data_IF_618232776278
#
_entry.id   IF_618232776278
#
_cell.length_a   1.000
_cell.length_b   1.000
_cell.length_c   1.000
_cell.angle_alpha   90.00
_cell.angle_beta   90.00
_cell.angle_gamma   90.00
#
_symmetry.space_group_name_H-M   'P 1'
#
loop_
_entity.id
_entity.type
_entity.pdbx_description
1 polymer ?
#
# COMPACT_ATOMS: atom_id res chain seq x y z
N UNK A 1 3.63 28.50 -12.74
CA UNK A 1 2.70 26.83 -12.51
C UNK A 1 3.69 26.07 -12.74
N UNK A 2 4.86 26.38 -13.24
CA UNK A 2 5.88 24.90 -13.31
C UNK A 2 6.34 24.46 -12.28
N UNK A 3 6.29 25.35 -11.19
CA UNK A 3 6.70 24.71 -9.49
C UNK A 3 5.40 24.42 -8.86
N UNK A 4 4.01 24.08 -9.41
CA UNK A 4 3.04 23.60 -8.72
C UNK A 4 3.29 22.57 -7.78
N UNK A 5 3.70 21.57 -7.77
CA UNK A 5 4.08 20.71 -6.72
C UNK A 5 4.85 21.48 -5.42
N UNK A 6 5.05 22.27 -5.14
CA UNK A 6 4.93 23.54 -3.72
C UNK A 6 3.56 23.38 -3.19
N UNK A 7 2.72 23.49 -3.58
CA UNK A 7 1.26 23.66 -2.89
C UNK A 7 0.83 22.11 -3.37
N UNK A 8 0.67 21.54 -4.09
CA UNK A 8 -0.03 19.77 -4.47
C UNK A 8 0.56 19.15 -3.57
N UNK A 9 2.29 18.84 -3.79
CA UNK A 9 2.31 18.10 -2.74
C UNK A 9 2.51 18.22 -1.58
N UNK A 10 2.40 19.32 -1.17
CA UNK A 10 2.17 19.41 0.46
C UNK A 10 0.69 19.41 0.99
N UNK A 11 0.03 19.73 -0.12
CA UNK A 11 -1.72 19.51 0.07
C UNK A 11 -2.00 17.78 0.17
N UNK A 12 -1.41 17.02 -0.48
CA UNK A 12 -1.54 15.55 -0.63
C UNK A 12 -0.71 14.94 0.95
N UNK A 13 0.32 15.59 0.99
CA UNK A 13 1.33 15.28 2.19
C UNK A 13 0.79 15.67 3.73
N UNK A 14 -0.40 16.72 3.27
CA UNK A 14 -0.72 16.89 4.63
C UNK A 14 -1.95 16.35 4.82
N UNK A 15 -2.75 15.38 3.74
CA UNK A 15 -3.36 14.32 4.48
C UNK A 15 -2.69 12.94 4.54
N UNK A 16 -1.44 13.00 4.38
CA UNK A 16 -0.90 11.60 5.48
C UNK A 16 -0.70 12.17 6.42
N UNK A 17 -0.09 13.08 6.90
CA UNK A 17 0.15 13.58 8.50
C UNK A 17 -0.98 14.01 8.98
N UNK A 18 -2.65 14.29 8.65
CA UNK A 18 -3.91 14.63 9.20
C UNK A 18 -4.49 12.96 9.35
N UNK A 19 -4.21 11.84 9.03
CA UNK A 19 -4.14 10.53 9.04
C UNK A 19 -3.50 9.90 9.87
N UNK A 20 -2.23 10.12 9.97
CA UNK A 20 -1.06 9.76 11.09
C UNK A 20 -1.47 10.49 12.28
N UNK A 21 -1.80 11.42 12.26
CA UNK A 21 -2.87 11.86 13.89
C UNK A 21 -4.21 11.70 14.25
N UNK A 22 -4.38 11.37 13.35
CA UNK A 22 -6.11 11.33 13.82
C UNK A 22 -6.45 9.37 14.10
N UNK A 23 -5.80 8.48 13.15
CA UNK A 23 -5.86 7.34 12.95
C UNK A 23 -4.83 6.19 12.99
N UNK A 24 -3.94 7.23 12.79
CA UNK A 24 -1.75 6.50 13.38
C UNK A 24 -1.16 6.20 12.25
N UNK A 25 -0.75 5.90 12.45
CA UNK A 25 0.19 5.39 10.98
C UNK A 25 0.12 4.60 10.36
N UNK A 26 -0.74 3.76 10.67
CA UNK A 26 -1.08 2.00 9.98
C UNK A 26 -2.09 2.64 8.79
N UNK A 27 -3.29 3.63 9.28
CA UNK A 27 -3.67 4.05 8.02
C UNK A 27 -3.05 5.10 7.04
N UNK A 28 -2.40 6.26 7.47
CA UNK A 28 -1.31 6.78 7.06
C UNK A 28 -0.50 6.41 5.68
N UNK A 29 0.55 5.22 5.86
CA UNK A 29 0.82 4.30 5.35
C UNK A 29 -0.03 3.64 4.27
N UNK A 30 -0.96 3.16 4.92
CA UNK A 30 -1.87 2.58 3.97
C UNK A 30 -2.41 3.60 2.89
N UNK A 31 -3.03 4.51 3.27
CA UNK A 31 -3.56 5.65 2.17
C UNK A 31 -2.28 6.14 1.73
N UNK A 32 -0.88 6.33 1.82
CA UNK A 32 0.09 6.72 1.44
C UNK A 32 0.95 5.47 0.19
N UNK A 33 0.71 4.20 0.52
CA UNK A 33 0.99 3.16 -0.05
C UNK A 33 -0.12 3.30 -1.46
N UNK A 34 -1.33 3.18 -1.42
CA UNK A 34 -2.36 3.21 -2.18
C UNK A 34 -2.58 4.04 -3.63
N UNK A 35 -1.79 5.02 -2.48
CA UNK A 35 -1.77 6.64 -3.78
C UNK A 35 -0.98 6.51 -4.32
N UNK A 36 0.46 6.02 -3.94
CA UNK A 36 2.01 5.56 -4.84
C UNK A 36 1.60 5.15 -6.10
N UNK A 37 0.72 3.97 -5.38
CA UNK A 37 0.72 2.53 -6.56
C UNK A 37 0.13 2.94 -7.43
N UNK A 38 -1.55 3.87 -7.26
CA UNK A 38 -2.33 4.92 -8.58
C UNK A 38 -1.56 5.66 -9.61
N UNK A 39 -0.50 6.42 -8.78
CA UNK A 39 0.22 7.40 -9.66
C UNK A 39 0.74 6.68 -10.29
N UNK A 40 1.79 5.26 -9.93
CA UNK A 40 2.96 4.85 -10.95
C UNK A 40 2.20 4.43 -11.86
N UNK A 41 0.78 3.70 -11.66
CA UNK A 41 -0.41 3.06 -12.57
C UNK A 41 -0.50 3.87 -13.76
N UNK A 42 -0.90 5.14 -13.71
CA UNK A 42 -1.11 6.03 -14.38
C UNK A 42 -0.22 6.35 -15.85
N UNK A 43 -0.18 5.42 -16.90
CA UNK A 43 0.72 6.08 -17.99
C UNK A 43 1.00 7.92 -17.91
N UNK A 44 0.34 8.85 -18.23
CA UNK A 44 0.37 9.69 -17.99
C UNK A 44 1.58 10.59 -16.88
N UNK A 45 1.80 9.75 -15.94
CA UNK A 45 2.78 10.53 -15.10
C UNK A 45 4.33 9.77 -15.68
N UNK A 46 4.33 8.84 -16.39
CA UNK A 46 5.50 8.28 -17.03
C UNK A 46 6.09 9.49 -17.43
N UNK A 47 7.77 9.43 -17.34
CA UNK A 47 8.47 10.48 -17.81
C UNK A 47 8.31 11.82 -17.78
N UNK A 48 7.46 12.40 -16.31
CA UNK A 48 7.22 13.76 -15.89
C UNK A 48 8.23 13.94 -14.75
N UNK A 49 8.93 15.41 -14.71
CA UNK A 49 9.33 15.89 -14.01
C UNK A 49 8.37 16.48 -12.14
N UNK A 50 8.63 16.77 -11.34
CA UNK A 50 8.24 17.49 -10.23
C UNK A 50 7.76 19.10 -10.76
N UNK A 51 8.83 19.38 -10.86
CA UNK A 51 9.03 21.18 -11.57
C UNK A 51 9.55 20.79 -13.23
N UNK A 52 8.37 21.04 -13.81
CA UNK A 52 8.45 21.30 -15.38
C UNK A 52 8.52 22.41 -16.32
N UNK A 53 8.83 22.93 -17.31
CA UNK A 53 8.49 23.87 -17.94
C UNK A 53 7.92 23.50 -19.14
N UNK A 54 7.77 22.15 -19.24
CA UNK A 54 7.07 21.73 -21.04
C UNK A 54 5.67 21.55 -20.50
N UNK A 55 4.37 22.55 -20.72
CA UNK A 55 3.34 21.72 -20.34
C UNK A 55 2.65 22.66 -21.37
N UNK A 56 1.56 22.11 -22.03
CA UNK A 56 0.26 23.23 -22.71
C UNK A 56 -0.28 23.59 -22.07
N UNK A 57 -1.05 23.72 -21.04
CA UNK A 57 -1.80 23.89 -20.46
C UNK A 57 -1.51 24.14 -18.87
N UNK A 58 -1.95 24.43 -18.10
CA UNK A 58 -1.77 24.66 -16.47
C UNK A 58 -2.15 23.33 -15.80
N UNK A 59 -3.66 23.26 -16.42
CA UNK A 59 -4.33 22.17 -15.86
C UNK A 59 -3.32 20.63 -16.56
N UNK A 60 -2.77 20.56 -17.31
CA UNK A 60 -1.52 19.65 -17.53
C UNK A 60 -0.78 19.29 -16.37
N UNK A 61 -0.54 20.20 -15.64
CA UNK A 61 0.12 20.13 -14.27
C UNK A 61 -0.75 19.50 -12.83
N UNK A 62 -1.97 19.36 -12.49
CA UNK A 62 -2.92 18.45 -12.10
C UNK A 62 -3.34 17.21 -12.54
N UNK A 63 -1.91 16.79 -11.47
CA UNK A 63 -1.92 15.37 -12.11
C UNK A 63 -1.27 14.42 -10.85
N UNK A 64 -1.13 13.22 -10.71
CA UNK A 64 -0.37 11.96 -9.69
C UNK A 64 0.94 12.36 -9.87
N UNK A 65 1.25 13.30 -10.64
CA UNK A 65 3.17 13.59 -10.22
C UNK A 65 3.18 14.52 -9.61
N UNK A 66 2.27 15.92 -9.53
CA UNK A 66 1.92 16.83 -8.62
C UNK A 66 1.70 16.77 -7.30
N UNK A 67 0.63 15.52 -7.17
CA UNK A 67 0.28 15.33 -5.78
C UNK A 67 1.11 14.30 -5.01
N UNK A 68 0.44 13.15 -5.46
CA UNK A 68 1.06 11.43 -4.85
C UNK A 68 2.59 11.56 -4.95
N UNK A 69 3.17 11.66 -6.18
CA UNK A 69 4.60 11.22 -6.68
C UNK A 69 5.44 12.37 -5.87
N UNK A 70 5.16 13.30 -5.38
CA UNK A 70 5.01 14.72 -4.63
C UNK A 70 4.98 14.13 -3.21
N UNK A 71 4.04 14.17 -3.15
CA UNK A 71 3.99 13.77 -1.42
C UNK A 71 4.32 12.53 -1.25
N UNK A 72 4.97 11.65 -1.54
CA UNK A 72 5.64 10.88 -1.58
C UNK A 72 7.32 11.25 -1.33
N UNK A 73 7.78 11.72 -2.11
CA UNK A 73 9.15 12.71 -2.16
C UNK A 73 8.97 13.06 -0.54
N UNK A 74 8.19 14.28 -0.60
CA UNK A 74 8.25 15.04 0.69
C UNK A 74 8.34 13.71 2.17
N UNK A 75 7.46 12.87 2.34
CA UNK A 75 7.64 11.55 2.43
C UNK A 75 9.40 11.11 3.05
N UNK A 76 9.84 10.49 2.33
CA UNK A 76 11.22 10.41 1.69
C UNK A 76 12.01 11.76 2.67
N UNK A 77 11.72 12.96 2.41
CA UNK A 77 12.57 14.00 2.74
C UNK A 77 12.59 14.43 4.15
N UNK A 78 11.10 14.10 4.90
CA UNK A 78 11.14 13.73 6.29
C UNK A 78 11.69 13.03 7.08
N UNK A 79 12.13 11.67 6.31
CA UNK A 79 12.40 9.93 6.75
C UNK A 79 13.90 10.98 6.87
N UNK A 80 14.52 11.57 5.99
CA UNK A 80 16.02 11.67 5.36
C UNK A 80 16.82 12.09 6.71
N UNK A 81 15.46 13.41 7.00
CA UNK A 81 16.25 14.95 7.78
C UNK A 81 15.56 14.61 9.29
N UNK A 82 14.82 13.94 9.29
CA UNK A 82 13.78 13.51 10.58
C UNK A 82 13.14 14.62 11.35
N UNK A 83 12.32 14.54 11.62
CA UNK A 83 10.96 15.20 12.06
C UNK A 83 11.40 16.75 12.19
N UNK A 84 12.28 17.07 13.43
CA UNK A 84 12.43 18.51 13.93
C UNK A 84 12.70 18.97 12.89
N UNK A 85 13.82 18.61 11.62
CA UNK A 85 14.80 19.48 10.58
C UNK A 85 13.65 19.75 9.23
N UNK A 86 12.79 18.83 9.13
CA UNK A 86 11.60 18.94 8.12
C UNK A 86 10.67 19.74 8.74
N UNK A 87 10.44 19.76 9.65
CA UNK A 87 8.91 20.65 9.96
C UNK A 87 9.73 22.25 10.56
N UNK A 88 10.83 22.24 11.11
CA UNK A 88 11.16 23.85 11.09
C UNK A 88 11.68 24.45 9.54
N UNK A 89 12.56 23.14 8.71
CA UNK A 89 13.11 23.70 7.63
C UNK A 89 11.27 24.21 6.53
N UNK A 90 10.47 23.47 6.81
CA UNK A 90 9.31 24.06 6.01
C UNK A 90 8.51 25.45 6.96
N UNK A 91 8.71 25.71 8.11
CA UNK A 91 8.33 26.92 8.87
C UNK A 91 9.33 27.72 8.01
N UNK A 92 10.39 27.82 8.25
CA UNK A 92 11.39 28.62 7.82
C UNK A 92 11.03 28.93 6.35
N UNK A 93 10.67 28.06 5.07
CA UNK A 93 10.17 28.20 3.96
C UNK A 93 8.97 29.17 3.70
N UNK A 94 7.47 29.01 4.64
CA UNK A 94 6.64 29.11 4.70
C UNK A 94 6.54 31.08 5.22
N UNK A 95 7.41 31.21 5.79
CA UNK A 95 8.02 32.18 6.85
C UNK A 95 8.40 33.87 5.64
N UNK A 96 9.48 33.02 5.26
CA UNK A 96 10.52 33.65 4.54
C UNK A 96 10.00 34.05 3.03
N UNK A 97 9.13 33.26 2.66
CA UNK A 97 8.04 33.12 1.57
C UNK A 97 6.92 33.92 1.48
N UNK A 98 6.08 34.43 2.88
CA UNK A 98 5.29 34.88 3.18
C UNK A 98 4.27 36.11 2.45
N UNK A 99 3.47 36.28 1.69
CA UNK A 99 2.97 37.13 0.89
C UNK A 99 3.65 37.38 -0.49
N UNK A 100 4.42 36.22 -0.74
CA UNK A 100 5.89 36.37 -2.09
C UNK A 100 5.28 35.18 -2.71
N UNK A 101 6.04 34.60 -3.64
CA UNK A 101 6.44 33.42 -4.33
C UNK A 101 7.42 32.61 -3.66
N UNK A 102 7.19 31.17 -4.06
CA UNK A 102 8.03 29.82 -3.92
C UNK A 102 8.12 29.07 -4.31
N UNK A 103 9.62 28.60 -4.67
CA UNK A 103 9.68 27.90 -5.93
C UNK A 103 10.76 26.55 -4.64
N UNK A 104 10.73 25.23 -5.51
CA UNK A 104 11.33 24.64 -5.00
C UNK A 104 12.72 24.45 -4.89
N UNK A 105 13.78 25.43 -5.01
CA UNK A 105 14.85 26.04 -4.78
C UNK A 105 14.81 26.75 -3.66
N UNK A 106 13.90 27.68 -2.95
CA UNK A 106 13.64 28.07 -1.72
C UNK A 106 13.15 27.23 -0.79
N UNK A 107 12.13 26.17 -1.34
CA UNK A 107 12.02 25.02 -0.10
C UNK A 107 13.54 24.29 0.33
N UNK A 108 14.24 24.04 -0.71
CA UNK A 108 15.46 23.39 -0.78
C UNK A 108 16.49 23.98 0.36
N UNK A 109 16.58 25.78 0.01
CA UNK A 109 17.48 26.79 0.83
C UNK A 109 17.27 26.48 2.12
N UNK A 110 16.07 26.30 2.53
CA UNK A 110 15.07 26.56 3.99
C UNK A 110 15.72 25.22 4.47
N UNK A 111 15.65 23.58 3.91
CA UNK A 111 15.73 23.10 4.05
C UNK A 111 17.33 22.56 4.72
N UNK A 112 18.11 23.01 3.76
CA UNK A 112 19.37 23.02 4.08
C UNK A 112 20.00 23.67 4.88
N UNK A 113 19.51 24.81 5.25
CA UNK A 113 19.57 26.06 6.58
C UNK A 113 19.71 25.55 7.38
N UNK A 114 18.56 24.71 7.53
CA UNK A 114 17.54 24.08 8.94
C UNK A 114 18.52 23.02 9.83
N UNK A 115 18.97 22.22 8.44
CA UNK A 115 19.42 20.79 8.78
C UNK A 115 20.59 20.53 9.16
N UNK A 116 21.65 21.50 8.20
CA UNK A 116 22.67 21.97 7.62
C UNK A 116 23.14 20.54 6.65
N UNK A 117 22.24 20.23 5.77
CA UNK A 117 22.64 18.74 4.99
C UNK A 117 22.72 19.62 3.66
N UNK A 118 23.05 19.12 2.75
CA UNK A 118 23.50 19.54 1.15
C UNK A 118 22.19 18.22 0.83
N UNK A 119 21.19 19.53 0.05
CA UNK A 119 20.23 18.70 -0.98
C UNK A 119 20.01 18.98 -2.25
N UNK A 120 21.05 19.23 -2.97
CA UNK A 120 21.08 19.57 -4.44
C UNK A 120 21.08 17.76 -4.95
N UNK A 121 21.88 16.93 -4.39
CA UNK A 121 21.30 15.46 -5.03
C UNK A 121 20.35 15.16 -5.12
N UNK A 122 19.19 15.50 -3.81
CA UNK A 122 17.73 14.75 -3.65
C UNK A 122 16.85 16.26 -4.46
N UNK A 123 17.22 17.13 -4.73
CA UNK A 123 16.50 18.23 -5.56
C UNK A 123 16.52 17.79 -6.78
N UNK A 124 17.78 17.35 -7.44
CA UNK A 124 18.43 17.48 -8.54
C UNK A 124 17.51 16.07 -9.50
N UNK A 125 17.39 14.65 -8.70
CA UNK A 125 17.05 13.67 -9.09
C UNK A 125 15.40 13.51 -8.89
N UNK A 126 15.03 14.22 -7.92
CA UNK A 126 13.58 13.91 -7.43
C UNK A 126 13.07 15.35 -7.76
N UNK A 127 13.24 16.14 -7.96
CA UNK A 127 12.42 17.42 -8.13
C UNK A 127 12.37 17.89 -9.86
N UNK A 128 13.47 18.05 -10.25
CA UNK A 128 14.02 17.91 -11.40
C UNK A 128 14.15 17.08 -12.56
N UNK A 129 14.27 15.96 -11.94
CA UNK A 129 14.23 14.31 -12.51
C UNK A 129 13.56 13.48 -12.94
N UNK A 130 13.53 12.97 -13.59
CA UNK A 130 12.09 11.94 -14.56
C UNK A 130 12.41 10.59 -13.54
N UNK A 131 11.28 10.59 -13.39
CA UNK A 131 10.92 8.59 -12.95
C UNK A 131 11.00 8.31 -11.77
N UNK A 132 11.76 7.01 -10.74
CA UNK A 132 11.96 6.54 -9.70
C UNK A 132 12.97 5.46 -10.05
N UNK A 133 13.38 5.01 -9.13
CA UNK A 133 14.51 3.58 -8.93
C UNK A 133 13.54 2.48 -9.09
N UNK A 134 14.06 1.46 -10.46
CA UNK A 134 13.60 0.04 -10.19
C UNK A 134 14.93 -0.79 -10.03
N UNK A 135 14.61 -1.55 -8.85
CA UNK A 135 15.28 -2.14 -8.37
C UNK A 135 15.32 -3.76 -8.23
N UNK A 136 16.39 -4.77 -8.49
CA UNK A 136 16.65 -6.05 -8.30
C UNK A 136 17.35 -6.16 -7.08
N UNK A 137 17.09 -6.70 -5.95
CA UNK A 137 17.67 -7.37 -5.25
C UNK A 137 17.89 -8.65 -4.97
N UNK A 138 19.47 -9.21 -4.65
CA UNK A 138 19.69 -10.43 -4.47
C UNK A 138 20.77 -10.53 -3.58
N UNK A 139 20.80 -11.69 -2.31
CA UNK A 139 21.39 -11.93 -1.70
C UNK A 139 22.29 -13.32 -1.85
N UNK A 140 23.43 -13.42 -1.72
CA UNK A 140 24.30 -14.53 -1.71
C UNK A 140 25.21 -14.52 0.08
N UNK A 141 25.27 -16.01 0.39
CA UNK A 141 25.74 -16.51 1.84
C UNK A 141 27.23 -17.11 1.29
N UNK A 142 28.56 -16.49 1.48
CA UNK A 142 29.21 -17.77 1.79
C UNK A 142 29.33 -17.75 2.99
N UNK A 143 29.74 -19.03 3.30
CA UNK A 143 29.60 -19.87 4.39
C UNK A 143 31.30 -19.91 5.16
N UNK A 144 32.62 -19.57 4.58
CA UNK A 144 33.62 -19.60 4.80
C UNK A 144 34.06 -18.31 5.04
N UNK A 145 33.19 -16.89 4.29
CA UNK A 145 33.80 -16.00 5.39
C UNK A 145 32.67 -15.47 6.13
N UNK A 146 31.60 -16.44 6.61
CA UNK A 146 30.43 -15.74 7.22
C UNK A 146 29.96 -14.55 6.85
N UNK A 147 29.63 -14.39 5.96
CA UNK A 147 29.30 -13.05 5.50
C UNK A 147 28.13 -13.37 4.41
N UNK A 148 27.31 -12.19 4.48
CA UNK A 148 26.21 -11.90 3.05
C UNK A 148 26.31 -10.77 2.30
N UNK A 149 26.52 -10.83 0.96
CA UNK A 149 26.32 -9.53 -0.10
C UNK A 149 24.97 -9.87 -0.64
N UNK A 150 24.75 -8.57 -0.14
CA UNK A 150 22.97 -7.86 -0.97
C UNK A 150 23.76 -7.28 -2.02
N UNK A 151 23.57 -7.74 -3.13
CA UNK A 151 23.57 -6.91 -4.38
C UNK A 151 22.08 -6.33 -4.38
N UNK A 152 22.40 -4.89 -5.05
CA UNK A 152 21.06 -3.86 -5.72
C UNK A 152 21.31 -3.65 -6.95
N UNK A 153 21.15 -3.87 -7.97
CA UNK A 153 20.61 -3.64 -9.15
C UNK A 153 19.54 -2.62 -9.10
N UNK A 154 20.25 -1.23 -10.08
CA UNK A 154 19.59 -0.47 -10.83
C UNK A 154 18.77 -0.87 -12.31
N UNK A 155 17.63 -0.97 -12.93
CA UNK A 155 17.06 -1.49 -13.96
C UNK A 155 16.54 -0.40 -15.12
N UNK A 156 16.36 0.53 -14.37
CA UNK A 156 16.35 1.87 -15.49
C UNK A 156 17.49 2.28 -15.74
N UNK A 157 16.97 3.15 -17.17
CA UNK A 157 18.42 3.76 -17.46
C UNK A 157 19.02 5.21 -16.77
N UNK A 158 18.11 5.77 -16.27
CA UNK A 158 18.84 6.90 -15.48
C UNK A 158 19.13 5.93 -14.03
N UNK A 159 20.53 6.20 -13.49
CA UNK A 159 20.58 5.69 -12.23
C UNK A 159 20.25 6.96 -10.89
N UNK A 160 19.39 6.31 -9.85
CA UNK A 160 19.64 7.56 -8.95
C UNK A 160 20.53 6.91 -7.52
N UNK A 161 20.83 8.10 -6.71
CA UNK A 161 21.82 7.68 -5.42
C UNK A 161 20.74 8.26 -3.96
N UNK A 162 20.70 7.30 -3.00
CA UNK A 162 19.60 7.29 -2.36
C UNK A 162 20.29 6.23 -0.97
N UNK A 163 19.40 6.68 0.52
CA UNK A 163 19.92 5.84 1.29
C UNK A 163 18.86 4.79 1.42
N UNK A 164 19.50 3.48 1.73
CA UNK A 164 18.42 2.47 1.58
C UNK A 164 18.25 1.62 3.26
N UNK A 165 17.25 1.38 3.57
CA UNK A 165 17.37 0.18 4.62
C UNK A 165 17.33 -1.22 4.05
N UNK A 166 18.20 -1.82 4.79
CA UNK A 166 17.77 -3.68 4.32
C UNK A 166 17.92 -4.11 5.89
N UNK A 167 16.81 -5.00 6.30
CA UNK A 167 16.97 -5.60 7.34
C UNK A 167 17.40 -7.17 7.07
N UNK A 168 18.46 -7.67 7.93
CA UNK A 168 18.88 -9.07 8.07
C UNK A 168 18.19 -10.14 9.27
N UNK A 169 17.80 -10.49 9.06
CA UNK A 169 16.87 -11.59 10.01
C UNK A 169 17.79 -12.65 10.69
N UNK A 170 18.41 -12.83 11.80
CA UNK A 170 19.57 -13.69 11.78
C UNK A 170 19.10 -14.11 13.85
N UNK A 171 18.77 -15.64 13.89
CA UNK A 171 18.52 -16.05 15.06
C UNK A 171 16.97 -15.45 15.52
N UNK A 172 16.32 -14.80 14.53
CA UNK A 172 15.21 -14.71 15.22
C UNK A 172 15.19 -13.14 15.46
N UNK A 173 16.24 -12.59 14.91
CA UNK A 173 16.64 -10.87 15.18
C UNK A 173 17.00 -10.15 14.34
N UNK A 174 16.05 -9.34 14.21
CA UNK A 174 16.09 -8.23 12.63
C UNK A 174 17.77 -7.63 13.38
N UNK A 175 18.63 -6.98 12.63
CA UNK A 175 19.73 -6.29 12.31
C UNK A 175 19.36 -5.35 10.92
N UNK A 176 18.75 -3.85 11.06
CA UNK A 176 18.98 -3.37 9.80
C UNK A 176 20.26 -2.54 10.00
N UNK A 177 20.30 -2.43 8.69
CA UNK A 177 21.93 -2.02 8.25
C UNK A 177 21.49 -0.62 7.11
N UNK A 178 21.72 0.34 7.55
CA UNK A 178 21.51 1.67 6.48
C UNK A 178 23.10 1.94 5.61
N UNK A 179 22.67 1.78 4.23
CA UNK A 179 23.35 1.71 3.06
C UNK A 179 23.06 2.80 2.16
N UNK A 180 24.22 3.25 1.43
CA UNK A 180 24.41 4.32 0.53
C UNK A 180 24.24 3.13 -0.91
N UNK A 181 23.06 3.39 -1.63
CA UNK A 181 23.24 3.33 -2.99
C UNK A 181 23.15 4.63 -3.90
N UNK A 182 24.48 4.06 -4.29
CA UNK A 182 25.24 5.46 -5.66
C UNK A 182 24.57 5.01 -7.00
N UNK A 183 24.65 6.17 -7.91
CA UNK A 183 23.98 5.97 -8.92
C UNK A 183 24.93 5.09 -9.92
N UNK A 184 25.19 4.07 -9.89
CA UNK A 184 25.68 2.96 -10.58
C UNK A 184 24.37 1.80 -10.76
N UNK A 185 24.61 1.16 -11.83
CA UNK A 185 24.15 -0.25 -12.29
C UNK A 185 24.05 -1.26 -11.07
N UNK A 186 25.04 -1.08 -10.67
CA UNK A 186 25.16 -2.39 -9.06
C UNK A 186 25.70 -1.71 -8.08
N UNK A 187 25.49 -1.92 -6.56
CA UNK A 187 26.00 -1.74 -5.70
C UNK A 187 25.82 -3.20 -4.57
N UNK A 188 27.13 -3.56 -4.05
CA UNK A 188 27.22 -4.46 -3.39
C UNK A 188 27.24 -4.40 -1.66
N UNK A 189 26.76 -4.50 -1.42
CA UNK A 189 26.77 -4.53 0.47
C UNK A 189 27.31 -5.65 1.07
N UNK A 190 28.15 -5.65 1.32
CA UNK A 190 28.69 -6.91 2.84
C UNK A 190 28.57 -6.75 4.08
N UNK A 191 27.85 -7.70 4.49
CA UNK A 191 27.36 -7.83 6.04
C UNK A 191 28.39 -9.36 6.72
N UNK A 192 28.51 -9.00 7.94
CA UNK A 192 29.28 -10.09 8.53
C UNK A 192 28.37 -10.75 8.96
N UNK A 193 28.07 -11.90 9.14
CA UNK A 193 26.75 -13.05 9.73
C UNK A 193 27.33 -14.36 10.31
N UNK A 194 26.88 -14.99 10.96
CA UNK A 194 26.94 -16.08 11.85
C UNK A 194 26.67 -17.40 11.34
N UNK A 195 25.65 -17.73 10.46
CA UNK A 195 24.77 -18.18 9.69
C UNK A 195 24.12 -17.39 8.40
N UNK A 196 23.51 -18.33 7.69
CA UNK A 196 22.80 -17.99 6.30
C UNK A 196 21.52 -17.33 6.97
N UNK A 197 21.17 -15.98 6.47
CA UNK A 197 20.27 -15.23 7.25
C UNK A 197 19.03 -15.78 6.49
N UNK A 198 17.29 -15.84 7.92
CA UNK A 198 16.53 -16.32 7.75
C UNK A 198 15.71 -15.80 6.98
N UNK A 199 16.21 -14.15 5.56
CA UNK A 199 15.39 -13.42 5.66
C UNK A 199 16.31 -12.15 5.64
N UNK A 200 16.40 -11.88 4.09
CA UNK A 200 16.68 -10.09 3.69
C UNK A 200 15.81 -9.33 3.15
N UNK A 201 15.63 -8.27 3.98
CA UNK A 201 14.66 -7.33 3.48
C UNK A 201 14.90 -5.87 3.41
N UNK A 202 14.75 -5.41 2.14
CA UNK A 202 15.56 -4.33 1.29
C UNK A 202 14.39 -3.47 1.27
N UNK A 203 14.34 -2.21 2.32
CA UNK A 203 12.93 -1.25 2.30
C UNK A 203 11.93 -1.07 2.57
N UNK A 204 12.24 -1.63 4.45
CA UNK A 204 11.49 -2.95 4.96
C UNK A 204 10.01 -1.40 5.11
N UNK A 205 9.93 -0.41 5.02
CA UNK A 205 8.68 0.60 5.59
C UNK A 205 8.95 0.82 4.50
N UNK A 206 8.77 0.95 2.96
CA UNK A 206 8.39 1.55 2.14
C UNK A 206 8.70 2.77 1.61
N UNK A 207 9.51 3.55 2.59
CA UNK A 207 10.40 4.69 2.54
C UNK A 207 10.83 5.36 1.32
N UNK A 208 11.60 4.49 0.54
CA UNK A 208 11.98 4.53 -0.48
C UNK A 208 10.80 4.37 -1.82
N UNK A 209 10.49 5.72 -2.00
CA UNK A 209 9.86 5.55 -3.79
C UNK A 209 10.25 4.68 -4.79
N UNK A 210 10.36 3.52 -5.01
CA UNK A 210 10.62 2.94 -5.95
C UNK A 210 9.92 1.63 -6.60
N UNK A 211 10.23 0.85 -7.37
CA UNK A 211 9.77 -0.89 -7.68
C UNK A 211 10.74 -1.28 -7.34
N UNK A 212 11.22 -2.46 -6.15
CA UNK A 212 11.77 -3.55 -5.95
C UNK A 212 11.63 -4.96 -5.90
N UNK A 213 12.26 -6.00 -7.07
CA UNK A 213 11.47 -7.06 -7.30
C UNK A 213 12.83 -7.67 -6.46
N UNK A 214 12.08 -8.60 -5.24
CA UNK A 214 13.05 -9.32 -4.46
C UNK A 214 12.05 -10.51 -4.51
N UNK A 215 13.20 -11.77 -4.81
CA UNK A 215 12.30 -13.36 -5.14
C UNK A 215 12.53 -14.09 -3.57
N UNK A 216 11.28 -13.84 -2.56
CA UNK A 216 11.31 -14.57 -1.27
C UNK A 216 10.62 -15.56 -1.52
N UNK A 217 11.04 -16.86 -0.46
CA UNK A 217 10.12 -17.97 -0.23
C UNK A 217 9.16 -17.61 0.30
N UNK A 218 8.07 -18.87 0.59
CA UNK A 218 7.06 -18.42 1.43
C UNK A 218 7.42 -18.67 2.50
N UNK A 219 8.60 -19.14 3.02
CA UNK A 219 8.56 -19.03 4.36
C UNK A 219 9.64 -17.70 4.86
N UNK A 220 9.94 -17.20 3.93
CA UNK A 220 10.66 -16.03 3.77
C UNK A 220 9.61 -14.73 4.18
N UNK A 221 8.19 -15.05 3.37
CA UNK A 221 7.54 -14.16 3.14
C UNK A 221 6.77 -14.09 5.10
N UNK A 222 6.31 -15.29 5.79
CA UNK A 222 6.19 -15.79 6.75
C UNK A 222 6.97 -14.74 7.87
N UNK A 223 8.27 -15.24 7.34
CA UNK A 223 9.36 -14.34 8.84
C UNK A 223 9.07 -12.85 8.34
N UNK A 224 8.60 -12.93 7.80
CA UNK A 224 8.32 -11.06 7.25
C UNK A 224 7.66 -10.80 7.68
N UNK A 225 6.40 -11.22 7.56
CA UNK A 225 5.09 -10.79 8.29
C UNK A 225 5.26 -10.92 9.47
N UNK A 226 5.66 -11.85 10.54
CA UNK A 226 5.30 -12.03 11.51
C UNK A 226 6.55 -11.17 12.42
N UNK A 227 7.99 -10.71 11.63
CA UNK A 227 8.88 -10.17 12.51
C UNK A 227 8.34 -8.56 12.01
N UNK A 228 7.76 -8.46 10.84
CA UNK A 228 7.54 -6.86 10.48
C UNK A 228 7.00 -5.82 11.87
N UNK A 229 7.23 -4.40 12.40
CA UNK A 229 6.68 -3.54 13.03
C UNK A 229 5.76 -2.86 12.21
N UNK A 230 5.97 -2.41 11.28
CA UNK A 230 5.35 -1.86 9.84
C UNK A 230 4.61 -2.42 9.12
N UNK A 231 3.40 -1.74 9.15
CA UNK A 231 2.38 -1.65 7.80
C UNK A 231 2.94 -2.76 6.30
N UNK A 232 3.94 -1.65 5.60
CA UNK A 232 4.61 -2.24 4.47
C UNK A 232 5.09 -3.32 4.45
N UNK A 233 5.66 -3.69 5.22
CA UNK A 233 6.20 -5.32 5.43
C UNK A 233 5.20 -6.33 5.44
N UNK A 234 4.31 -6.07 6.46
CA UNK A 234 3.10 -7.22 6.68
C UNK A 234 2.32 -7.20 5.03
N UNK A 235 1.92 -6.21 4.72
CA UNK A 235 0.99 -5.63 3.88
C UNK A 235 1.63 -6.15 2.34
N UNK A 236 2.55 -6.42 2.02
CA UNK A 236 3.35 -6.64 0.74
C UNK A 236 4.18 -8.54 1.11
N UNK A 237 4.02 -8.67 2.49
CA UNK A 237 4.08 -10.16 2.55
C UNK A 237 2.82 -11.00 2.34
N UNK A 238 1.51 -10.26 2.61
CA UNK A 238 0.16 -10.74 2.45
C UNK A 238 0.19 -10.92 0.64
N UNK A 239 0.31 -9.84 0.09
CA UNK A 239 0.54 -10.07 -1.27
C UNK A 239 1.18 -10.63 -1.94
N UNK A 240 2.34 -11.01 -1.94
CA UNK A 240 3.36 -11.70 -2.14
C UNK A 240 2.71 -12.98 -2.03
N UNK A 241 2.46 -13.81 -1.44
CA UNK A 241 2.33 -15.14 -0.63
C UNK A 241 0.74 -15.36 -1.21
N UNK A 242 0.01 -14.33 -1.86
CA UNK A 242 -1.48 -15.48 -2.06
C UNK A 242 -1.45 -16.13 -3.14
N UNK A 243 -0.78 -16.60 -4.35
CA UNK A 243 -0.70 -17.57 -4.96
C UNK A 243 -0.93 -19.19 -4.09
N UNK A 244 0.36 -19.00 -3.34
CA UNK A 244 0.83 -19.85 -2.56
C UNK A 244 -0.32 -20.61 -1.74
N UNK A 245 -1.00 -19.85 -1.17
CA UNK A 245 -2.15 -19.70 -0.10
C UNK A 245 -3.23 -21.54 -0.83
N UNK A 246 -3.04 -22.04 -0.01
CA UNK A 246 -3.22 -23.64 0.01
C UNK A 246 -2.83 -24.37 -0.74
N UNK A 247 -1.46 -23.72 -0.84
CA UNK A 247 -0.25 -24.92 -1.87
C UNK A 247 0.79 -24.98 -1.25
N UNK A 248 0.88 -23.96 0.35
CA UNK A 248 2.40 -24.13 0.77
C UNK A 248 2.11 -23.84 2.64
N UNK A 249 2.52 -24.49 3.48
CA UNK A 249 2.34 -24.04 4.64
C UNK A 249 2.42 -23.24 5.21
N UNK A 250 3.56 -22.60 4.88
CA UNK A 250 3.68 -20.82 5.07
C UNK A 250 2.90 -19.78 4.92
N UNK A 251 2.66 -19.87 3.85
CA UNK A 251 1.68 -19.05 3.02
C UNK A 251 0.58 -19.31 3.93
N UNK A 252 -0.20 -20.48 4.37
CA UNK A 252 -0.95 -20.75 5.01
C UNK A 252 -1.17 -20.56 6.40
N UNK A 253 -0.13 -20.23 7.22
CA UNK A 253 0.27 -19.90 8.53
C UNK A 253 0.13 -18.54 8.23
N UNK A 254 1.09 -17.80 7.39
CA UNK A 254 0.79 -16.19 7.02
C UNK A 254 -0.64 -15.66 6.85
N UNK A 255 -1.21 -16.26 6.26
CA UNK A 255 -3.10 -16.32 6.22
C UNK A 255 -3.36 -16.25 7.17
N UNK A 256 -3.56 -17.28 8.03
CA UNK A 256 -4.34 -17.17 9.29
C UNK A 256 -3.91 -16.58 10.31
N UNK A 257 -2.62 -15.70 10.67
CA UNK A 257 -2.25 -14.93 11.16
C UNK A 257 -2.72 -13.65 10.35
N UNK A 258 -2.69 -13.35 9.45
CA UNK A 258 -3.45 -11.91 8.91
C UNK A 258 -4.87 -11.91 8.89
N UNK A 259 -5.38 -13.00 8.90
CA UNK A 259 -7.05 -12.90 9.24
C UNK A 259 -7.28 -12.67 10.65
N UNK A 260 -6.14 -12.48 11.51
CA UNK A 260 -6.42 -11.75 13.17
C UNK A 260 -5.21 -10.91 13.31
N UNK A 261 -4.68 -9.68 12.11
CA UNK A 261 -4.34 -8.79 12.27
C UNK A 261 -5.17 -7.54 13.10
N UNK A 262 -4.33 -6.81 13.96
CA UNK A 262 -4.54 -5.77 14.81
C UNK A 262 -5.09 -5.15 13.31
N UNK A 263 -4.40 -4.37 12.37
CA UNK A 263 -4.78 -3.56 11.48
C UNK A 263 -5.52 -4.23 10.36
N UNK A 264 -7.21 -3.99 10.25
CA UNK A 264 -8.42 -4.40 9.41
C UNK A 264 -7.73 -4.44 8.11
N UNK A 265 -6.61 -3.40 7.31
CA UNK A 265 -6.89 -3.96 5.82
C UNK A 265 -6.04 -5.21 5.44
N UNK A 266 -5.00 -5.39 6.80
CA UNK A 266 -4.51 -6.62 6.38
C UNK A 266 -5.39 -7.69 6.63
N UNK A 267 -6.28 -7.88 7.84
CA UNK A 267 -7.71 -8.48 7.74
C UNK A 267 -8.43 -8.66 6.29
N UNK A 268 -8.31 -7.59 5.58
CA UNK A 268 -9.17 -7.31 4.44
C UNK A 268 -8.72 -7.69 3.40
N UNK A 269 -7.51 -7.21 3.32
CA UNK A 269 -5.95 -8.26 1.97
C UNK A 269 -6.34 -9.77 2.21
N UNK A 270 -5.75 -10.34 3.44
CA UNK A 270 -5.96 -11.79 3.54
C UNK A 270 -7.62 -12.15 3.02
N UNK A 271 -8.49 -11.41 3.27
CA UNK A 271 -10.06 -12.21 2.72
C UNK A 271 -9.85 -12.16 1.21
N UNK A 272 -9.49 -11.08 0.87
CA UNK A 272 -9.62 -10.84 -0.77
C UNK A 272 -8.20 -11.81 -1.54
N UNK A 273 -7.16 -12.16 -0.76
CA UNK A 273 -6.48 -13.46 -1.00
C UNK A 273 -6.55 -14.93 -0.89
N UNK A 274 -7.74 -14.95 -0.36
CA UNK A 274 -8.58 -16.25 -0.60
C UNK A 274 -9.05 -17.03 -1.50
N UNK A 275 -8.32 -18.40 -1.67
CA UNK A 275 -9.24 -19.36 -2.54
C UNK A 275 -10.68 -19.09 -2.39
N UNK A 276 -11.35 -19.92 -3.82
CA UNK A 276 -12.53 -19.87 -3.97
C UNK A 276 -13.24 -20.90 -2.72
N UNK A 277 -12.66 -22.20 -2.57
CA UNK A 277 -12.78 -23.07 -1.30
C UNK A 277 -11.76 -22.66 -0.19
N UNK A 278 -11.72 -22.05 0.86
CA UNK A 278 -11.35 -21.62 1.63
C UNK A 278 -11.12 -22.65 3.09
N UNK A 279 -10.83 -23.90 3.01
CA UNK A 279 -11.59 -25.06 3.89
C UNK A 279 -10.76 -24.79 4.91
N UNK A 280 -9.21 -24.24 4.88
CA UNK A 280 -8.69 -23.86 6.39
C UNK A 280 -8.33 -23.20 7.11
N UNK A 281 -9.52 -21.95 6.08
CA UNK A 281 -9.88 -20.77 6.89
C UNK A 281 -11.40 -20.43 7.18
N UNK A 282 -12.07 -21.06 7.23
CA UNK A 282 -13.39 -21.01 7.07
C UNK A 282 -14.13 -20.49 8.87
N UNK A 283 -13.41 -21.23 9.54
CA UNK A 283 -13.22 -20.86 11.05
C UNK A 283 -13.41 -19.70 11.15
N UNK A 284 -12.12 -18.96 10.83
CA UNK A 284 -11.61 -17.22 10.67
C UNK A 284 -12.27 -16.77 10.13
N UNK A 285 -13.07 -17.01 8.98
CA UNK A 285 -13.94 -16.38 8.32
C UNK A 285 -15.16 -15.98 8.66
N UNK A 286 -16.07 -17.11 8.93
CA UNK A 286 -16.99 -17.35 10.31
C UNK A 286 -17.21 -16.09 11.33
N UNK A 287 -15.74 -15.90 12.11
CA UNK A 287 -15.70 -15.35 13.27
C UNK A 287 -15.67 -14.05 12.56
N UNK A 288 -15.18 -13.79 11.45
CA UNK A 288 -14.82 -12.36 10.92
C UNK A 288 -15.93 -11.71 10.73
N UNK A 289 -16.83 -12.66 10.03
CA UNK A 289 -18.42 -11.91 9.27
C UNK A 289 -19.58 -11.78 10.02
N UNK A 290 -19.13 -12.58 11.58
CA UNK A 290 -20.13 -12.29 12.63
C UNK A 290 -19.46 -11.56 13.30
N UNK A 291 -18.38 -10.96 13.97
CA UNK A 291 -17.53 -10.07 15.36
C UNK A 291 -17.00 -8.99 14.83
N UNK A 292 -15.77 -8.95 13.51
CA UNK A 292 -15.32 -7.87 13.20
C UNK A 292 -15.83 -6.47 13.48
N UNK A 293 -15.27 -5.77 14.09
CA UNK A 293 -15.53 -4.23 14.55
C UNK A 293 -15.69 -3.73 13.19
N UNK A 294 -15.35 -3.66 11.81
CA UNK A 294 -15.16 -3.48 10.31
C UNK A 294 -15.92 -3.67 9.97
N UNK A 295 -16.84 -3.12 9.90
CA UNK A 295 -18.17 -3.31 8.81
C UNK A 295 -17.37 -4.06 7.03
N UNK A 296 -16.47 -3.01 6.46
CA UNK A 296 -15.73 -3.83 5.79
C UNK A 296 -15.54 -4.88 5.69
N UNK A 297 -14.37 -5.62 6.86
CA UNK A 297 -14.02 -6.68 7.00
C UNK A 297 -15.12 -7.94 7.30
N UNK A 298 -16.58 -7.20 7.36
CA UNK A 298 -17.37 -8.58 7.81
C UNK A 298 -17.81 -8.82 6.17
N UNK A 299 -17.72 -7.48 5.42
CA UNK A 299 -18.33 -7.74 3.97
C UNK A 299 -17.66 -8.55 3.54
N UNK A 300 -16.13 -8.50 3.45
CA UNK A 300 -15.34 -8.98 3.00
C UNK A 300 -15.83 -10.53 3.44
N UNK A 301 -15.75 -11.06 4.70
CA UNK A 301 -15.85 -12.28 5.10
C UNK A 301 -17.42 -13.13 4.93
N UNK A 302 -18.18 -12.41 4.53
CA UNK A 302 -19.21 -12.80 3.89
C UNK A 302 -19.46 -13.13 2.86
N UNK A 303 -18.74 -12.24 1.85
CA UNK A 303 -18.36 -12.36 0.29
C UNK A 303 -17.67 -13.52 0.05
N UNK A 304 -16.63 -13.97 1.10
CA UNK A 304 -15.67 -15.29 0.75
C UNK A 304 -16.99 -16.18 1.56
N UNK A 305 -17.53 -16.23 2.43
CA UNK A 305 -18.44 -17.49 2.70
C UNK A 305 -19.48 -17.87 1.77
N UNK A 306 -20.60 -16.42 0.45
CA UNK A 306 -20.89 -16.62 -0.40
C UNK A 306 -20.41 -17.70 -1.66
N UNK A 307 -19.46 -17.30 -1.62
CA UNK A 307 -18.79 -17.82 -2.80
C UNK A 307 -18.44 -19.55 -2.52
N UNK A 308 -18.31 -19.89 -1.09
CA UNK A 308 -18.63 -21.41 -0.86
C UNK A 308 -19.86 -21.86 -1.29
N UNK A 309 -20.95 -21.18 -1.75
CA UNK A 309 -22.30 -21.68 -2.42
C UNK A 309 -23.33 -22.76 -0.90
N UNK A 310 -22.25 -22.61 0.40
CA UNK A 310 -23.00 -23.13 1.44
C UNK A 310 -24.44 -23.22 1.76
N UNK A 311 -25.55 -23.53 2.03
CA UNK A 311 -26.60 -22.96 2.79
C UNK A 311 -26.93 -22.64 3.77
N UNK A 312 -25.67 -23.52 4.71
CA UNK A 312 -25.21 -23.07 6.09
C UNK A 312 -25.34 -21.81 6.62
N UNK A 313 -25.02 -20.81 5.33
CA UNK A 313 -24.80 -19.89 6.35
C UNK A 313 -25.89 -19.07 5.31
N UNK A 314 -26.83 -18.65 5.02
CA UNK A 314 -28.52 -18.65 4.97
C UNK A 314 -28.88 -17.69 5.75
N UNK A 315 -29.00 -17.64 7.38
CA UNK A 315 -29.11 -17.03 7.96
C UNK A 315 -28.57 -15.92 8.34
N UNK A 316 -27.17 -16.25 8.24
CA UNK A 316 -26.25 -14.96 8.61
C UNK A 316 -26.41 -13.76 7.52
N UNK A 317 -26.47 -14.39 5.92
CA UNK A 317 -26.89 -13.65 4.93
C UNK A 317 -28.51 -13.03 4.94
N UNK A 318 -29.54 -13.25 5.61
CA UNK A 318 -30.59 -13.12 5.56
C UNK A 318 -30.28 -12.00 6.98
N UNK A 319 -29.51 -12.14 7.66
CA UNK A 319 -29.39 -11.16 8.42
C UNK A 319 -28.81 -9.69 8.32
N UNK A 320 -27.49 -10.34 7.46
CA UNK A 320 -26.66 -8.82 6.99
C UNK A 320 -27.59 -7.98 5.87
N UNK A 321 -28.75 -8.47 5.43
CA UNK A 321 -29.29 -7.75 4.64
C UNK A 321 -29.67 -5.97 5.23
N UNK A 322 -30.25 -6.83 6.26
CA UNK A 322 -30.45 -5.40 7.42
C UNK A 322 -29.36 -4.67 8.14
N UNK A 323 -28.00 -4.76 7.72
CA UNK A 323 -27.38 -4.29 8.08
C UNK A 323 -27.37 -2.55 7.90
N UNK A 324 -26.75 -1.63 8.33
CA UNK A 324 -26.51 -0.20 7.95
C UNK A 324 -25.51 -0.22 6.68
N UNK A 325 -24.70 -1.31 6.74
CA UNK A 325 -23.34 -1.12 5.96
C UNK A 325 -23.52 -1.93 4.38
N UNK A 326 -23.45 -0.91 3.52
CA UNK A 326 -23.79 -0.76 2.17
C UNK A 326 -22.83 -2.23 1.66
N UNK A 327 -21.45 -2.24 2.14
CA UNK A 327 -20.40 -3.75 2.54
C UNK A 327 -21.60 -5.02 2.45
N UNK A 328 -21.88 -4.91 3.75
CA UNK A 328 -22.49 -6.18 4.47
C UNK A 328 -23.69 -6.53 3.61
N UNK A 329 -24.32 -5.65 3.58
CA UNK A 329 -25.82 -5.67 2.70
C UNK A 329 -25.94 -6.59 1.35
N UNK A 330 -24.79 -5.71 0.84
CA UNK A 330 -24.51 -6.05 -1.06
C UNK A 330 -23.41 -7.59 -1.36
N UNK A 331 -22.75 -7.78 -0.07
CA UNK A 331 -22.26 -9.35 0.00
C UNK A 331 -23.02 -10.14 0.32
N UNK A 332 -24.04 -9.78 1.27
CA UNK A 332 -25.08 -10.76 2.13
C UNK A 332 -26.44 -10.88 0.84
N UNK A 333 -26.75 -9.87 0.24
CA UNK A 333 -27.25 -10.54 -1.14
C UNK A 333 -27.01 -11.48 -2.03
N UNK A 334 -25.43 -11.11 -2.56
CA UNK A 334 -24.91 -11.88 -3.54
C UNK A 334 -25.06 -13.34 -2.71
N UNK A 335 -24.76 -13.88 -1.20
CA UNK A 335 -24.73 -15.09 -0.70
C UNK A 335 -25.95 -15.78 -0.84
N UNK A 336 -27.12 -14.84 -0.72
CA UNK A 336 -28.58 -15.30 -0.80
C UNK A 336 -28.55 -15.73 -2.20
N UNK A 337 -28.46 -15.01 -3.39
CA UNK A 337 -28.75 -15.41 -4.72
C UNK A 337 -28.07 -16.73 -5.09
N UNK A 338 -26.67 -16.93 -4.29
CA UNK A 338 -25.85 -18.54 -4.47
C UNK A 338 -26.42 -19.25 -4.19
N UNK A 339 -27.25 -19.21 -2.60
CA UNK A 339 -27.89 -20.37 -2.07
C UNK A 339 -29.10 -20.56 -2.13
N UNK A 340 -30.25 -19.47 -2.35
CA UNK A 340 -31.48 -19.37 -2.40
C UNK A 340 -32.15 -18.42 -3.31
N UNK A 341 -31.93 -18.52 -4.33
CA UNK A 341 -32.11 -17.51 -5.41
C UNK A 341 -33.58 -17.05 -5.77
N UNK A 342 -34.05 -17.87 -5.38
CA UNK A 342 -36.02 -17.99 -5.23
C UNK A 342 -35.99 -16.92 -4.32
N UNK A 343 -35.35 -16.16 -3.23
CA UNK A 343 -35.36 -15.42 -2.09
C UNK A 343 -35.23 -14.13 -2.47
N UNK A 344 -33.87 -14.03 -3.45
CA UNK A 344 -33.20 -12.76 -3.77
C UNK A 344 -34.26 -11.56 -4.12
N UNK A 345 -34.97 -11.67 -5.22
CA UNK A 345 -35.94 -10.79 -5.43
C UNK A 345 -36.64 -10.48 -4.09
N UNK A 346 -37.09 -10.71 -3.46
CA UNK A 346 -38.18 -10.25 -2.41
C UNK A 346 -36.83 -9.11 -1.85
N UNK A 347 -35.32 -9.55 -1.59
CA UNK A 347 -34.63 -8.91 -0.25
C UNK A 347 -34.50 -7.68 -2.20
N UNK A 348 -33.64 -7.65 -2.87
CA UNK A 348 -33.43 -6.74 -3.92
C UNK A 348 -34.55 -5.68 -4.22
N UNK A 349 -35.88 -5.80 -3.86
CA UNK A 349 -36.92 -4.91 -4.41
C UNK A 349 -36.88 -4.15 -2.78
N UNK A 350 -36.22 -4.25 -2.10
CA UNK A 350 -36.54 -3.71 -0.40
C UNK A 350 -35.09 -2.52 -0.34
N UNK A 351 -33.93 -2.97 -1.54
CA UNK A 351 -32.42 -1.77 -1.16
C UNK A 351 -32.88 -0.82 -2.05
N UNK A 352 -33.22 0.63 -1.55
CA UNK A 352 -33.11 1.96 -2.47
C UNK A 352 -31.63 2.00 -3.11
N UNK A 353 -31.99 1.89 -4.69
CA UNK A 353 -30.79 2.40 -5.36
C UNK A 353 -29.93 3.45 -5.55
N UNK A 354 -31.14 4.55 -5.22
CA UNK A 354 -30.68 5.92 -5.46
C UNK A 354 -30.18 6.30 -4.07
N UNK A 355 -29.89 5.88 -2.68
CA UNK A 355 -29.23 5.94 -2.25
C UNK A 355 -28.12 5.10 -1.46
N UNK A 356 -27.81 4.02 -2.69
CA UNK A 356 -27.15 3.11 -2.75
C UNK A 356 -25.54 3.65 -3.03
N UNK A 357 -24.36 3.17 -2.16
CA UNK A 357 -22.98 3.42 -2.78
C UNK A 357 -22.59 2.70 -4.06
N UNK A 358 -21.97 3.41 -4.82
CA UNK A 358 -21.75 2.81 -6.34
C UNK A 358 -21.27 1.35 -6.12
N UNK A 359 -20.50 0.86 -5.08
CA UNK A 359 -19.92 -0.48 -4.72
C UNK A 359 -21.08 -1.60 -4.23
N UNK A 360 -21.93 -0.84 -3.79
CA UNK A 360 -23.46 -1.74 -3.47
C UNK A 360 -24.43 -1.68 -4.86
N UNK A 361 -24.59 -0.71 -5.75
CA UNK A 361 -24.97 -0.42 -6.96
C UNK A 361 -24.33 -2.08 -8.08
N UNK A 362 -23.09 -1.72 -7.90
CA UNK A 362 -22.19 -2.71 -8.52
C UNK A 362 -22.02 -4.26 -8.09
N UNK A 363 -22.28 -4.27 -6.99
CA UNK A 363 -22.67 -5.60 -6.38
C UNK A 363 -23.78 -5.86 -6.62
N UNK A 364 -24.98 -5.04 -6.66
CA UNK A 364 -26.48 -5.82 -7.20
C UNK A 364 -26.89 -5.69 -8.58
N UNK A 365 -26.22 -5.48 -9.11
CA UNK A 365 -26.61 -5.16 -11.26
C UNK A 365 -26.40 -6.85 -11.53
N UNK A 366 -25.00 -7.54 -10.81
CA UNK A 366 -25.32 -8.87 -11.63
C UNK A 366 -26.49 -10.05 -11.01
N UNK A 367 -26.83 -9.35 -9.97
CA UNK A 367 -28.36 -10.14 -9.16
C UNK A 367 -29.33 -9.32 -10.05
N UNK A 368 -29.35 -8.33 -9.91
CA UNK A 368 -30.86 -7.96 -10.96
C UNK A 368 -30.71 -8.05 -12.22
N UNK A 369 -29.85 -8.24 -12.95
CA UNK A 369 -30.05 -8.54 -14.35
C UNK A 369 -30.23 -10.15 -14.47
N UNK A 370 -29.08 -10.93 -13.42
CA UNK A 370 -29.93 -12.16 -13.48
C UNK A 370 -31.09 -13.16 -13.48
N UNK A 371 -31.45 -12.19 -12.38
CA UNK A 371 -32.88 -12.46 -11.74
C UNK A 371 -34.39 -11.89 -12.30
N UNK A 372 -33.85 -10.77 -13.46
CA UNK A 372 -35.12 -10.03 -14.29
C UNK A 372 -35.81 -8.88 -13.35
N UNK A 373 -34.78 -8.24 -12.04
CA UNK A 373 -35.77 -7.50 -11.36
C UNK A 373 -35.94 -5.94 -11.70
N UNK A 374 -37.22 -6.34 -12.61
CA UNK A 374 -37.64 -5.17 -13.23
C UNK A 374 -38.21 -3.63 -12.41
N UNK A 375 -38.60 -4.04 -11.57
CA UNK A 375 -38.83 -2.88 -10.35
C UNK A 375 -37.54 -2.23 -10.08
N UNK A 376 -36.29 -2.18 -10.22
CA UNK A 376 -35.14 -2.04 -10.36
C UNK A 376 -33.93 -1.59 -11.59
N UNK A 377 -34.68 -1.38 -12.80
CA UNK A 377 -33.79 -1.70 -13.61
C UNK A 377 -34.49 0.09 -14.23
N UNK A 378 -33.38 1.23 -14.40
CA UNK A 378 -33.42 2.01 -14.77
C UNK A 378 -34.36 2.30 -16.04
N UNK A 379 -35.41 3.32 -16.34
CA UNK A 379 -36.17 3.15 -17.68
C UNK A 379 -35.59 3.45 -18.23
#
# INVERSE_FOLDING_TARGET
WSNLTVNESFADYSEYLWNEYKYGKDEADYKRLKSLRNSKADPRNFGKDLVRFNYESREDMFDGVSYNKGGGILHMLRNYLGDDAFFAGLSDYLKTNEYGTGEAHQLRLSLEKVSGKDLNWFFNQWYFGKGYPKLEVKSTFDPMKKQVTVNVAQTQEEKFEFPLSIDVLENGKISRKEVWVTAKSKNDFVFDVTKNPELINANPEGLLLSDIKQDKTPEQLFLQYTTAKDLYSKYTAIEEAKDQVSKNPFADKLYAAALKDKFYRNRLLALEGLPEDPKSFLADVEKLAQNDEKNLVKGAAIGVLAKTKNPKYLPLFEKGINAISNSVKGNSLSGIAQVAPEKVVNYAEKIDLESASEDLVMTLLPVIVKNKITAQMPN
#
